data_IF_135917678688
#
_entry.id   IF_135917678688
#
_cell.length_a   1.000
_cell.length_b   1.000
_cell.length_c   1.000
_cell.angle_alpha   90.00
_cell.angle_beta   90.00
_cell.angle_gamma   90.00
#
_symmetry.space_group_name_H-M   'P 1'
#
loop_
_entity.id
_entity.type
_entity.pdbx_description
1 polymer ?
#
# COMPACT_ATOMS: atom_id res chain seq x y z
N UNK A 1 -11.93 33.28 2.22
CA UNK A 1 -12.97 32.37 3.19
C UNK A 1 -11.85 31.70 4.54
N UNK A 2 -11.59 32.31 5.88
CA UNK A 2 -10.52 32.13 6.27
C UNK A 2 -9.31 30.58 7.04
N UNK A 3 -8.45 30.07 6.65
CA UNK A 3 -7.93 29.00 7.62
C UNK A 3 -7.57 29.59 8.43
N UNK A 4 -7.78 28.91 9.47
CA UNK A 4 -7.04 28.94 10.82
C UNK A 4 -6.55 28.15 11.04
N UNK A 5 -5.25 28.15 11.64
CA UNK A 5 -4.18 26.97 11.71
C UNK A 5 -4.48 27.12 13.23
N UNK A 6 -4.63 25.98 13.72
CA UNK A 6 -4.65 25.32 15.11
C UNK A 6 -3.39 24.23 15.18
N UNK A 7 -2.34 23.96 15.97
CA UNK A 7 -1.43 23.46 16.46
C UNK A 7 -1.91 21.80 17.23
N UNK A 8 -1.38 20.71 16.52
CA UNK A 8 -1.27 19.29 16.76
C UNK A 8 -2.48 18.76 17.80
N UNK A 9 -3.46 18.31 16.41
CA UNK A 9 -4.88 17.56 17.14
C UNK A 9 -5.66 17.78 16.19
N UNK A 10 -6.02 18.48 15.12
CA UNK A 10 -7.20 18.21 14.33
C UNK A 10 -7.05 17.48 13.12
N UNK A 11 -6.80 16.63 13.40
CA UNK A 11 -7.32 15.75 12.20
C UNK A 11 -8.60 14.98 12.20
N UNK A 12 -8.79 14.90 13.61
CA UNK A 12 -10.01 14.42 14.24
C UNK A 12 -11.77 15.54 13.62
N UNK A 13 -11.67 16.60 13.63
CA UNK A 13 -12.66 17.44 12.69
C UNK A 13 -13.11 17.49 11.54
N UNK A 14 -12.26 16.89 10.56
CA UNK A 14 -12.20 16.75 9.19
C UNK A 14 -12.91 15.33 8.72
N UNK A 15 -13.08 14.74 9.47
CA UNK A 15 -14.18 13.38 9.28
C UNK A 15 -15.34 13.59 9.18
N UNK A 16 -15.97 14.25 10.17
CA UNK A 16 -17.29 15.04 9.40
C UNK A 16 -18.16 15.50 8.50
N UNK A 17 -16.80 16.54 7.61
CA UNK A 17 -17.11 16.89 6.42
C UNK A 17 -16.71 16.27 5.30
N UNK A 18 -16.81 15.07 5.26
CA UNK A 18 -16.53 14.10 4.24
C UNK A 18 -17.76 13.08 4.20
N UNK A 19 -18.48 12.62 5.28
CA UNK A 19 -19.41 11.54 5.29
C UNK A 19 -20.55 12.38 4.08
N UNK A 20 -21.13 11.82 3.54
CA UNK A 20 -22.45 11.82 3.05
C UNK A 20 -23.78 11.18 4.00
N UNK A 21 -24.94 11.78 3.79
CA UNK A 21 -25.74 11.46 4.54
C UNK A 21 -26.79 10.49 3.73
N UNK A 22 -26.08 10.33 2.79
CA UNK A 22 -26.87 9.13 1.37
C UNK A 22 -25.75 7.95 1.24
N UNK A 23 -26.82 6.61 1.56
CA UNK A 23 -26.49 5.45 1.50
C UNK A 23 -26.97 4.67 0.38
N UNK A 24 -25.88 4.49 -0.59
CA UNK A 24 -26.31 3.68 -1.86
C UNK A 24 -26.50 2.22 -1.10
N UNK A 25 -27.62 1.84 -2.22
CA UNK A 25 -28.54 0.34 -1.72
C UNK A 25 -27.39 -0.27 -2.74
N UNK A 26 -27.89 -1.78 -2.61
CA UNK A 26 -26.73 -2.70 -3.29
C UNK A 26 -26.87 -2.59 -4.64
N UNK A 27 -28.32 -2.20 -5.26
CA UNK A 27 -28.12 -2.11 -6.82
C UNK A 27 -27.33 -0.75 -7.15
N UNK A 28 -27.41 0.14 -6.56
CA UNK A 28 -26.94 1.51 -6.91
C UNK A 28 -25.26 1.42 -6.61
N UNK A 29 -24.96 0.66 -5.02
CA UNK A 29 -23.55 0.35 -5.33
C UNK A 29 -22.79 -0.57 -6.87
N UNK A 30 -23.48 -1.66 -6.73
CA UNK A 30 -23.31 -2.28 -8.29
C UNK A 30 -23.26 -1.39 -9.74
N UNK A 31 -23.80 -0.26 -9.84
CA UNK A 31 -24.21 0.23 -10.77
C UNK A 31 -22.97 1.35 -10.58
N UNK A 32 -22.85 2.05 -9.67
CA UNK A 32 -21.27 2.59 -9.31
C UNK A 32 -20.27 1.89 -9.56
N UNK A 33 -20.08 0.84 -9.19
CA UNK A 33 -18.88 -0.04 -9.27
C UNK A 33 -18.43 0.39 -11.00
N UNK A 34 -19.75 -0.47 -11.61
CA UNK A 34 -19.87 -0.68 -13.05
C UNK A 34 -19.26 0.59 -13.66
N UNK A 35 -19.62 1.49 -13.26
CA UNK A 35 -19.41 3.42 -14.07
C UNK A 35 -18.15 3.42 -13.48
N UNK A 36 -17.20 3.11 -12.50
CA UNK A 36 -15.62 3.25 -12.20
C UNK A 36 -15.23 2.32 -12.73
N UNK A 37 -15.56 1.31 -12.91
CA UNK A 37 -14.51 0.04 -13.72
C UNK A 37 -14.86 0.36 -15.66
N UNK A 38 -16.10 0.74 -15.81
CA UNK A 38 -15.66 1.30 -17.57
C UNK A 38 -14.84 2.77 -17.22
N UNK A 39 -15.12 3.39 -16.72
CA UNK A 39 -14.66 4.75 -16.74
C UNK A 39 -13.19 4.82 -16.67
N UNK A 40 -12.67 3.89 -15.99
CA UNK A 40 -11.08 3.35 -16.12
C UNK A 40 -10.37 1.91 -15.95
N UNK A 41 -10.96 1.52 -17.72
CA UNK A 41 -10.57 0.48 -17.53
C UNK A 41 -9.25 -0.39 -17.66
N UNK A 42 -8.14 0.85 -17.98
CA UNK A 42 -7.14 0.23 -17.42
C UNK A 42 -6.25 0.48 -16.37
N UNK A 43 -7.04 0.73 -14.92
CA UNK A 43 -6.69 1.21 -14.16
C UNK A 43 -5.69 0.07 -13.65
N UNK A 44 -4.49 0.36 -13.18
CA UNK A 44 -3.66 -0.94 -12.33
C UNK A 44 -2.79 -0.02 -11.85
N UNK A 45 -1.88 -1.02 -11.21
CA UNK A 45 -1.05 -0.35 -9.69
C UNK A 45 -0.13 0.40 -10.29
N UNK A 46 0.40 1.47 -9.44
CA UNK A 46 1.87 2.58 -10.28
C UNK A 46 3.15 2.37 -10.14
N UNK A 47 3.11 1.46 -8.73
CA UNK A 47 4.79 0.93 -8.39
C UNK A 47 5.18 0.10 -9.62
N UNK A 48 6.09 0.22 -10.00
CA UNK A 48 6.60 -0.94 -11.73
C UNK A 48 7.17 -2.03 -10.84
N UNK A 49 7.02 -2.73 -10.97
CA UNK A 49 7.73 -4.21 -10.75
C UNK A 49 7.21 -5.34 -11.89
N UNK A 50 8.02 -6.32 -11.42
CA UNK A 50 7.81 -7.51 -12.35
C UNK A 50 7.43 -8.87 -11.94
N UNK A 51 7.47 -9.05 -10.70
CA UNK A 51 7.32 -10.43 -10.09
C UNK A 51 6.79 -10.00 -8.10
N UNK A 52 6.22 -10.69 -7.49
CA UNK A 52 6.09 -10.48 -6.14
C UNK A 52 6.31 -9.66 -5.27
N UNK A 53 8.16 -10.17 -5.50
CA UNK A 53 9.16 -9.70 -4.75
C UNK A 53 9.43 -8.17 -4.97
N UNK A 54 9.63 -8.14 -5.90
CA UNK A 54 9.75 -6.27 -6.44
C UNK A 54 8.40 -5.65 -5.88
N UNK A 55 7.37 -5.95 -5.91
CA UNK A 55 6.13 -5.17 -5.79
C UNK A 55 6.27 -5.37 -4.12
N UNK A 56 6.51 -6.22 -3.44
CA UNK A 56 6.60 -6.28 -2.15
C UNK A 56 7.56 -4.96 -1.73
N UNK A 57 8.72 -4.76 -2.08
CA UNK A 57 9.99 -3.74 -1.77
C UNK A 57 9.64 -2.66 -2.05
N UNK A 58 8.84 -2.72 -3.20
CA UNK A 58 8.36 -1.33 -4.02
C UNK A 58 7.22 -0.67 -2.82
N UNK A 59 6.39 -1.53 -2.39
CA UNK A 59 5.61 -1.09 -1.54
C UNK A 59 5.77 -1.01 -0.01
N UNK A 60 6.99 -1.85 0.31
CA UNK A 60 7.46 -0.77 1.38
C UNK A 60 8.08 0.26 1.35
N UNK A 61 8.94 0.42 0.63
CA UNK A 61 9.26 1.79 -0.04
C UNK A 61 8.34 2.96 -0.18
N UNK A 62 7.38 2.90 -0.45
CA UNK A 62 6.36 3.96 -0.47
C UNK A 62 5.96 4.21 0.42
N UNK A 63 5.65 3.62 1.80
CA UNK A 63 5.21 4.61 3.10
C UNK A 63 6.36 5.90 2.83
N UNK A 64 5.43 6.87 3.57
CA UNK A 64 5.35 8.42 3.06
C UNK A 64 6.45 8.75 1.96
N UNK A 65 6.27 7.95 0.97
CA UNK A 65 7.18 8.50 -0.37
C UNK A 65 6.13 8.34 -1.56
N UNK A 66 6.47 9.16 -2.36
CA UNK A 66 5.20 8.71 -3.48
C UNK A 66 5.74 8.12 -4.82
N UNK A 67 4.83 7.35 -5.42
CA UNK A 67 4.98 6.22 -6.00
C UNK A 67 6.00 6.66 -7.22
N UNK A 68 6.03 7.82 -7.56
CA UNK A 68 7.13 8.36 -9.08
C UNK A 68 8.34 8.53 -8.19
N UNK A 69 9.14 8.56 -7.02
CA UNK A 69 10.05 8.52 -6.64
C UNK A 69 10.29 7.21 -6.50
N UNK A 70 9.90 6.23 -5.66
CA UNK A 70 9.60 4.80 -5.54
C UNK A 70 10.31 4.35 -6.99
N UNK A 71 9.64 3.88 -8.32
CA UNK A 71 9.83 3.97 -9.24
C UNK A 71 11.14 4.48 -9.59
N UNK A 72 11.66 5.45 -9.58
CA UNK A 72 12.92 6.53 -9.63
C UNK A 72 14.06 5.30 -9.05
N UNK A 73 13.93 5.54 -8.13
CA UNK A 73 14.95 4.15 -7.24
C UNK A 73 14.69 2.50 -7.11
N UNK A 74 13.66 2.25 -7.98
CA UNK A 74 13.86 0.56 -7.81
C UNK A 74 13.80 0.36 -9.22
N UNK A 75 14.20 1.26 -10.02
CA UNK A 75 14.59 1.15 -11.23
C UNK A 75 16.42 0.61 -11.16
N UNK A 76 16.75 1.02 -10.56
CA UNK A 76 18.37 1.22 -9.87
C UNK A 76 18.53 -0.34 -9.20
N UNK A 77 17.32 -0.44 -8.31
CA UNK A 77 17.66 -1.16 -7.19
C UNK A 77 17.44 -2.72 -7.81
N UNK A 78 16.05 -3.07 -8.26
CA UNK A 78 15.51 -4.07 -9.07
C UNK A 78 16.34 -4.77 -10.13
N UNK A 79 17.65 -3.60 -10.53
CA UNK A 79 18.80 -4.24 -11.66
C UNK A 79 20.07 -4.44 -10.48
N UNK A 80 20.29 -4.49 -9.57
CA UNK A 80 21.28 -4.84 -8.88
C UNK A 80 21.08 -5.97 -7.64
N UNK A 81 19.64 -5.62 -7.53
CA UNK A 81 19.32 -6.88 -6.39
C UNK A 81 18.17 -7.60 -6.96
N UNK A 82 18.09 -8.91 -7.37
CA UNK A 82 17.28 -9.98 -8.19
C UNK A 82 16.26 -10.97 -7.07
N UNK A 83 16.92 -10.68 -5.92
CA UNK A 83 16.07 -11.37 -5.00
C UNK A 83 16.38 -11.56 -3.20
N UNK A 84 15.34 -11.91 -2.43
CA UNK A 84 15.97 -11.66 -0.79
C UNK A 84 17.65 -11.88 -0.64
N UNK A 85 18.39 -13.10 -0.96
CA UNK A 85 19.54 -13.42 -0.82
C UNK A 85 20.30 -12.19 -1.17
N UNK A 86 20.21 -11.47 -1.97
CA UNK A 86 21.01 -10.11 -2.69
C UNK A 86 20.72 -8.97 -1.59
N UNK A 87 19.84 -8.88 -1.40
CA UNK A 87 19.79 -7.64 0.08
C UNK A 87 20.55 -8.35 1.60
N UNK A 88 20.56 -9.29 1.48
CA UNK A 88 21.33 -9.75 2.72
C UNK A 88 22.67 -10.05 2.57
N UNK A 89 23.41 -10.19 1.14
CA UNK A 89 24.78 -10.33 1.29
C UNK A 89 25.54 -9.44 0.81
N UNK A 90 24.82 -8.02 1.21
CA UNK A 90 25.73 -6.48 0.41
C UNK A 90 25.80 -6.17 2.12
N UNK A 91 26.19 -5.08 2.56
CA UNK A 91 26.24 -4.28 3.63
C UNK A 91 25.13 -2.93 3.85
N UNK A 92 24.99 -3.20 5.35
CA UNK A 92 23.50 -2.52 5.25
C UNK A 92 23.58 -0.79 4.88
N UNK A 93 24.72 -0.30 4.81
CA UNK A 93 25.15 1.10 4.03
C UNK A 93 24.82 1.20 2.73
N UNK A 94 25.33 0.38 1.98
CA UNK A 94 25.51 -0.14 0.53
C UNK A 94 23.35 0.16 0.20
N UNK A 95 22.71 -0.72 0.57
CA UNK A 95 21.27 -0.58 0.59
C UNK A 95 20.58 0.87 1.18
N UNK A 96 21.11 1.52 2.30
CA UNK A 96 20.65 2.57 2.78
C UNK A 96 21.34 3.90 1.76
N UNK A 97 22.17 3.63 1.27
CA UNK A 97 23.04 4.66 -0.13
C UNK A 97 21.35 4.87 -1.38
N UNK A 98 21.35 3.85 -1.67
CA UNK A 98 20.79 3.12 -2.50
C UNK A 98 18.96 3.99 -2.50
N UNK A 99 18.51 3.71 -1.28
CA UNK A 99 17.49 3.99 -1.30
C UNK A 99 17.11 5.28 -0.49
N UNK A 100 18.37 5.82 -0.15
CA UNK A 100 18.66 7.03 0.76
C UNK A 100 17.48 8.32 0.99
N UNK A 101 17.07 8.78 -0.81
CA UNK A 101 15.91 9.42 -1.25
C UNK A 101 14.41 9.22 -0.73
N UNK A 102 14.46 7.88 -0.08
CA UNK A 102 12.97 7.54 0.29
C UNK A 102 12.96 8.14 1.61
N UNK A 103 11.91 8.49 2.40
CA UNK A 103 11.59 9.35 3.71
C UNK A 103 12.03 7.61 4.25
N UNK A 104 12.50 8.07 5.74
CA UNK A 104 12.75 6.94 7.15
C UNK A 104 13.85 5.79 6.43
N UNK A 105 14.34 5.90 5.15
CA UNK A 105 14.95 4.66 4.63
C UNK A 105 15.55 3.67 5.26
N UNK A 106 16.44 4.24 7.02
CA UNK A 106 17.30 3.22 7.69
C UNK A 106 15.73 2.32 8.41
N UNK A 107 14.85 2.67 8.64
CA UNK A 107 13.95 1.64 9.48
C UNK A 107 13.62 0.88 7.98
N UNK A 108 13.56 1.32 6.96
CA UNK A 108 13.10 0.52 5.44
C UNK A 108 14.37 -0.47 5.21
N UNK A 109 15.46 -0.07 4.84
CA UNK A 109 16.12 -1.04 4.90
C UNK A 109 16.25 -2.04 6.02
N UNK A 110 16.36 -1.82 7.27
CA UNK A 110 16.27 -3.20 8.37
C UNK A 110 14.72 -3.68 7.77
N UNK A 111 13.68 -3.04 7.65
CA UNK A 111 12.44 -3.82 7.50
C UNK A 111 12.96 -4.33 6.43
N UNK A 112 13.42 -4.35 5.55
CA UNK A 112 13.39 -5.25 3.74
C UNK A 112 14.57 -6.33 4.41
N UNK A 113 15.68 -6.06 5.42
CA UNK A 113 16.54 -7.45 5.25
C UNK A 113 16.05 -8.11 6.06
N UNK A 114 15.25 -7.93 7.25
CA UNK A 114 14.17 -8.60 8.13
C UNK A 114 13.35 -9.88 7.32
N UNK A 115 12.37 -8.79 6.51
CA UNK A 115 11.29 -9.55 5.94
C UNK A 115 12.53 -10.35 4.47
N UNK A 116 13.49 -10.30 4.29
CA UNK A 116 13.85 -11.15 3.37
C UNK A 116 14.19 -12.40 4.32
N UNK A 117 15.22 -12.04 5.34
CA UNK A 117 15.79 -13.13 5.84
C UNK A 117 14.52 -14.04 6.51
N UNK A 118 13.18 -13.62 6.68
CA UNK A 118 11.67 -14.13 7.50
C UNK A 118 11.80 -15.25 5.92
N UNK A 119 11.58 -14.59 4.43
CA UNK A 119 10.60 -14.75 3.19
C UNK A 119 12.38 -16.36 2.73
N UNK A 120 13.17 -15.83 3.35
CA UNK A 120 14.51 -17.68 3.10
C UNK A 120 13.79 -18.44 4.03
N UNK A 121 14.02 -18.34 5.24
CA UNK A 121 13.48 -19.09 6.33
C UNK A 121 12.49 -19.51 6.63
N UNK A 122 11.19 -19.11 6.26
CA UNK A 122 10.03 -19.36 6.93
C UNK A 122 9.19 -19.44 5.11
N UNK A 123 9.47 -19.39 4.14
CA UNK A 123 8.94 -19.18 2.92
C UNK A 123 9.58 -19.99 1.47
N UNK A 124 10.95 -20.16 2.06
CA UNK A 124 11.50 -21.08 0.74
C UNK A 124 12.08 -20.18 -0.17
N UNK A 125 12.31 -18.52 0.25
CA UNK A 125 12.62 -17.57 -0.61
C UNK A 125 11.41 -17.13 -1.63
N UNK A 126 10.36 -17.77 -1.54
CA UNK A 126 9.08 -17.04 -1.80
C UNK A 126 8.52 -16.23 -1.19
N UNK A 127 7.85 -14.98 -1.99
CA UNK A 127 6.65 -14.03 -0.75
C UNK A 127 5.65 -14.87 -0.88
N UNK A 128 5.18 -15.02 1.12
CA UNK A 128 4.04 -15.53 0.79
C UNK A 128 2.64 -14.75 -0.04
N UNK A 129 1.68 -16.01 0.53
CA UNK A 129 0.55 -15.44 -0.24
C UNK A 129 -0.69 -14.89 -0.50
N UNK A 130 -0.65 -15.20 1.00
CA UNK A 130 -2.00 -14.66 1.95
C UNK A 130 -1.44 -13.44 3.14
N UNK A 131 -2.75 -12.89 3.16
CA UNK A 131 -2.41 -11.65 3.97
C UNK A 131 -2.04 -12.10 5.20
N UNK A 132 -2.25 -12.57 6.28
CA UNK A 132 -2.27 -12.80 7.20
C UNK A 132 -0.55 -13.22 7.08
N UNK A 133 -0.01 -14.17 6.25
CA UNK A 133 1.50 -14.37 6.54
C UNK A 133 2.31 -13.19 5.74
N UNK A 134 1.42 -12.20 4.90
CA UNK A 134 2.21 -11.51 4.47
C UNK A 134 2.46 -9.96 5.71
N UNK A 135 1.57 -10.25 6.51
CA UNK A 135 1.17 -9.27 7.47
C UNK A 135 2.39 -10.03 8.56
N UNK A 136 3.30 -10.77 8.66
CA UNK A 136 4.22 -11.39 9.62
C UNK A 136 5.76 -10.67 9.44
N UNK A 137 5.84 -10.36 7.86
CA UNK A 137 6.76 -9.41 7.61
C UNK A 137 6.67 -8.20 8.28
N UNK A 138 8.26 -8.06 8.38
CA UNK A 138 8.57 -6.45 8.91
C UNK A 138 8.30 -5.32 8.13
N UNK A 139 7.46 -4.54 8.68
CA UNK A 139 7.17 -2.82 7.64
C UNK A 139 6.25 -3.49 7.11
N UNK A 140 4.94 -4.74 6.80
CA UNK A 140 4.07 -5.20 6.00
C UNK A 140 3.09 -4.81 7.17
N UNK A 141 2.18 -3.92 7.01
CA UNK A 141 0.79 -3.70 7.65
C UNK A 141 -0.08 -4.19 6.71
N UNK A 142 -1.59 -4.08 7.02
CA UNK A 142 -2.82 -4.40 6.64
C UNK A 142 -2.57 -4.11 4.93
N UNK A 143 -2.61 -2.80 4.73
CA UNK A 143 -2.84 -1.98 3.51
C UNK A 143 -1.35 -2.89 2.40
N UNK A 144 -0.47 -2.98 3.06
CA UNK A 144 0.51 -3.36 2.26
C UNK A 144 0.59 -4.82 1.53
N UNK A 145 -0.06 -5.55 2.78
CA UNK A 145 -0.70 -6.93 2.52
C UNK A 145 -1.45 -6.66 1.53
N UNK A 146 -2.68 -6.42 1.57
CA UNK A 146 -4.17 -5.83 0.45
C UNK A 146 -3.25 -5.65 -0.84
N UNK A 147 -2.38 -4.77 -0.73
CA UNK A 147 -1.61 -4.35 -2.20
C UNK A 147 -0.75 -5.33 -2.68
N UNK A 148 -0.28 -5.92 -1.76
CA UNK A 148 0.76 -7.80 -2.60
C UNK A 148 -0.06 -8.87 -2.94
N UNK A 149 -0.96 -8.77 -2.21
CA UNK A 149 -1.84 -10.27 -2.73
C UNK A 149 -3.22 -9.94 -2.98
N UNK A 150 -3.48 -8.74 -3.51
CA UNK A 150 -4.21 -8.52 -4.87
C UNK A 150 -3.74 -8.07 -6.32
N UNK A 151 -2.27 -7.58 -6.31
CA UNK A 151 -1.97 -7.32 -7.34
C UNK A 151 -0.81 -8.42 -7.82
N UNK A 152 -0.13 -8.90 -6.93
CA UNK A 152 0.72 -10.04 -7.37
C UNK A 152 0.01 -11.38 -7.25
N UNK A 153 -0.73 -12.14 -6.42
CA UNK A 153 -1.35 -13.37 -6.48
C UNK A 153 -2.97 -12.90 -6.85
N UNK A 154 -3.24 -12.24 -7.45
CA UNK A 154 -5.15 -11.81 -7.83
C UNK A 154 -5.92 -12.32 -6.56
N UNK A 155 -5.54 -12.09 -5.69
CA UNK A 155 -6.55 -12.18 -4.11
C UNK A 155 -7.89 -10.99 -3.82
N UNK A 156 -8.70 -11.45 -3.83
CA UNK A 156 -9.59 -10.34 -3.53
C UNK A 156 -9.63 -9.48 -2.17
N UNK A 157 -8.81 -8.97 -2.45
CA UNK A 157 -8.60 -7.93 -1.52
C UNK A 157 -8.60 -6.10 -1.84
N UNK A 158 -9.23 -5.02 -1.01
CA UNK A 158 -9.03 -3.63 -1.57
C UNK A 158 -7.79 -2.73 -0.24
N UNK A 159 -6.70 -2.51 -1.07
CA UNK A 159 -5.86 -1.21 0.58
C UNK A 159 -6.98 0.01 0.00
N UNK A 160 -7.27 -0.09 1.50
CA UNK A 160 -7.97 1.38 1.96
C UNK A 160 -7.17 2.06 2.41
N UNK A 161 -6.69 3.29 1.59
CA UNK A 161 -6.12 4.75 1.83
C UNK A 161 -6.87 6.00 2.24
N UNK A 162 -6.61 6.96 2.58
CA UNK A 162 -7.01 8.19 2.89
C UNK A 162 -8.18 8.64 1.53
N UNK A 163 -7.21 8.45 0.27
CA UNK A 163 -7.95 8.73 -0.63
C UNK A 163 -9.45 7.57 -0.53
N UNK A 164 -9.16 6.21 -0.95
CA UNK A 164 -9.91 5.20 -1.03
C UNK A 164 -11.01 5.33 -0.31
N UNK A 165 -10.74 5.89 1.32
CA UNK A 165 -11.41 6.13 2.76
C UNK A 165 -11.95 7.22 2.10
N UNK A 166 -12.14 8.74 1.61
CA UNK A 166 -12.59 9.82 1.17
C UNK A 166 -13.86 9.37 0.10
N UNK A 167 -12.87 8.53 -0.96
CA UNK A 167 -13.91 8.91 -2.19
C UNK A 167 -15.28 8.07 -1.60
N UNK A 168 -14.74 6.22 -1.56
CA UNK A 168 -16.14 5.94 -1.18
C UNK A 168 -16.71 6.30 -0.15
N UNK A 169 -16.44 6.91 0.53
CA UNK A 169 -17.51 7.84 1.75
C UNK A 169 -18.11 8.32 1.32
N UNK A 170 -17.60 9.49 -0.29
CA UNK A 170 -18.52 10.31 -0.55
C UNK A 170 -19.43 10.37 -1.43
N UNK A 171 -18.93 9.52 -2.55
CA UNK A 171 -19.94 8.47 -3.04
C UNK A 171 -21.16 7.24 -2.40
N UNK A 172 -20.78 7.22 -1.18
CA UNK A 172 -21.60 6.57 -0.65
C UNK A 172 -21.81 5.05 -0.97
N UNK A 173 -20.37 4.56 -1.19
CA UNK A 173 -20.37 3.11 -1.35
C UNK A 173 -19.92 2.55 0.09
N UNK A 174 -19.18 3.66 1.17
CA UNK A 174 -19.28 2.80 2.31
C UNK A 174 -19.43 4.57 3.30
N UNK A 175 -19.92 3.69 4.17
CA UNK A 175 -20.29 4.70 5.42
C UNK A 175 -19.51 4.35 6.75
N UNK A 176 -18.23 4.79 6.45
CA UNK A 176 -17.57 4.29 7.79
C UNK A 176 -16.74 5.61 8.30
N UNK A 177 -16.07 5.34 9.69
CA UNK A 177 -15.45 6.24 10.09
C UNK A 177 -14.09 6.54 10.61
N UNK A 178 -13.35 5.47 9.49
CA UNK A 178 -12.23 4.70 9.55
C UNK A 178 -11.97 3.93 8.61
N UNK A 179 -10.70 4.00 8.54
CA UNK A 179 -10.13 3.18 6.84
C UNK A 179 -10.59 1.49 6.87
N UNK A 180 -10.31 1.26 8.20
CA UNK A 180 -11.01 -0.37 8.72
C UNK A 180 -11.82 -0.80 8.43
N UNK A 181 -12.83 0.00 8.68
CA UNK A 181 -14.41 -0.05 8.59
C UNK A 181 -14.70 -0.04 7.35
N UNK A 182 -14.06 1.19 6.54
CA UNK A 182 -14.46 1.31 4.56
C UNK A 182 -13.99 -0.16 4.45
N UNK A 183 -12.69 -0.78 4.34
CA UNK A 183 -12.23 -2.20 3.93
C UNK A 183 -13.24 -2.76 4.22
N UNK A 184 -13.72 -3.04 5.07
CA UNK A 184 -15.27 -4.25 5.37
C UNK A 184 -16.16 -3.72 5.06
N UNK A 185 -16.56 -2.91 4.44
CA UNK A 185 -17.77 -2.58 3.87
C UNK A 185 -17.79 -2.53 2.14
N UNK A 186 -16.44 -2.03 1.83
CA UNK A 186 -15.96 -2.27 0.39
C UNK A 186 -15.83 -4.32 0.04
N UNK A 187 -15.06 -4.52 0.86
CA UNK A 187 -15.17 -6.19 0.54
C UNK A 187 -16.77 -7.27 0.91
#
# INVERSE_FOLDING_TARGET
IGLLKKPWGQYLVMEEKFQTTYRLNKKEKEEAVDIILSTYPDAKAELDHSNPFELLIATILSAQCTDVRVNIITKDLFAKYKGPEDYLKVDVKEIEEDIRQCGLFRSKVKNIRESCQMIIDNFNGRVPETIEELMTLPGVGQKTANVVASNAFGIPAIAVDTHVFRVSNRIGLAYAKTVEDTEKQLE
#
